data_IF_804544374676
#
_entry.id   IF_804544374676
#
_cell.length_a   1.000
_cell.length_b   1.000
_cell.length_c   1.000
_cell.angle_alpha   90.00
_cell.angle_beta   90.00
_cell.angle_gamma   90.00
#
_symmetry.space_group_name_H-M   'P 1'
#
loop_
_entity.id
_entity.type
_entity.pdbx_description
1 polymer ?
#
# COMPACT_ATOMS: atom_id res chain seq x y z
N UNK A 1 14.34 73.28 -0.53
CA UNK A 1 13.97 72.77 0.92
C UNK A 1 12.80 73.26 0.74
N UNK A 2 12.01 72.28 0.36
CA UNK A 2 10.34 71.88 0.65
C UNK A 2 9.89 70.97 1.12
N UNK A 3 9.46 71.35 2.64
CA UNK A 3 9.13 69.87 3.17
C UNK A 3 7.95 69.13 2.85
N UNK A 4 7.36 68.58 2.69
CA UNK A 4 5.74 67.86 2.30
C UNK A 4 5.53 67.25 3.30
N UNK A 5 4.57 66.89 4.12
CA UNK A 5 4.14 66.60 5.59
C UNK A 5 3.12 65.44 5.03
N UNK A 6 3.49 64.13 5.57
CA UNK A 6 2.07 63.45 5.55
C UNK A 6 0.96 63.32 6.17
N UNK A 7 0.01 63.22 5.36
CA UNK A 7 -1.80 62.99 6.04
C UNK A 7 -2.30 61.12 5.76
N UNK A 8 -1.88 60.93 6.64
CA UNK A 8 -2.69 58.91 6.70
C UNK A 8 -4.57 59.36 6.70
N UNK A 9 -5.25 59.07 5.59
CA UNK A 9 -6.47 58.65 6.29
C UNK A 9 -6.97 57.20 6.03
N UNK A 10 -6.94 56.82 7.52
CA UNK A 10 -7.61 55.19 7.96
C UNK A 10 -9.08 54.85 7.77
N UNK A 11 -9.78 54.73 6.69
CA UNK A 11 -11.25 54.56 6.39
C UNK A 11 -11.34 53.20 6.48
N UNK A 12 -11.93 53.19 7.79
CA UNK A 12 -12.25 52.03 8.71
C UNK A 12 -13.64 50.96 7.78
N UNK A 13 -13.12 50.15 6.87
CA UNK A 13 -14.46 49.33 6.08
C UNK A 13 -14.96 48.31 7.73
N UNK A 14 -16.47 48.48 7.64
CA UNK A 14 -17.05 47.59 8.30
C UNK A 14 -17.98 47.04 7.26
N UNK A 15 -17.83 45.72 7.48
CA UNK A 15 -18.52 44.57 6.56
C UNK A 15 -19.79 43.60 7.55
N UNK A 16 -20.55 43.93 7.47
CA UNK A 16 -21.80 42.98 8.15
C UNK A 16 -21.72 41.09 8.30
N UNK A 17 -21.60 40.51 9.19
CA UNK A 17 -21.43 38.98 8.92
C UNK A 17 -22.81 38.49 7.72
N UNK A 18 -22.20 37.32 7.14
CA UNK A 18 -23.26 36.37 6.35
C UNK A 18 -24.13 35.70 7.23
N UNK A 19 -25.36 35.71 7.22
CA UNK A 19 -26.45 34.60 7.59
C UNK A 19 -26.25 33.39 7.65
N UNK A 20 -26.40 32.60 8.56
CA UNK A 20 -26.17 31.04 8.32
C UNK A 20 -27.51 30.07 8.05
N UNK A 21 -27.82 29.40 7.08
CA UNK A 21 -29.20 28.76 7.13
C UNK A 21 -28.77 27.37 7.40
N UNK A 22 -29.69 26.98 8.79
CA UNK A 22 -29.19 25.71 9.71
C UNK A 22 -30.33 24.98 8.84
N UNK A 23 -29.88 23.83 8.11
CA UNK A 23 -30.81 22.68 7.34
C UNK A 23 -30.04 21.29 7.76
N UNK A 24 -30.72 20.98 9.11
CA UNK A 24 -30.29 19.40 9.70
C UNK A 24 -31.15 18.52 8.81
N UNK A 25 -30.16 17.42 8.33
CA UNK A 25 -30.57 16.62 7.82
C UNK A 25 -31.44 15.46 8.74
N UNK A 26 -32.41 15.05 8.79
CA UNK A 26 -33.07 14.26 9.63
C UNK A 26 -32.78 12.25 9.24
N UNK A 27 -32.03 11.92 10.49
CA UNK A 27 -32.09 10.53 9.78
C UNK A 27 -33.23 9.62 9.15
N UNK A 28 -33.07 8.47 8.11
CA UNK A 28 -33.95 7.75 8.17
C UNK A 28 -34.49 6.01 9.18
N UNK A 29 -35.34 6.26 9.44
CA UNK A 29 -35.71 5.57 10.23
C UNK A 29 -35.44 3.70 10.29
N UNK A 30 -34.90 3.16 12.15
CA UNK A 30 -34.58 2.12 11.99
C UNK A 30 -35.38 1.43 11.35
N UNK A 31 -35.28 0.07 10.75
CA UNK A 31 -36.07 -1.38 10.37
C UNK A 31 -35.68 -2.33 11.61
N UNK A 32 -37.07 -2.42 12.28
CA UNK A 32 -36.37 -3.97 13.28
C UNK A 32 -36.03 -5.26 12.71
N UNK A 33 -35.10 -6.22 13.68
CA UNK A 33 -34.93 -7.46 13.39
C UNK A 33 -35.85 -8.30 13.70
N UNK A 34 -36.03 -9.18 12.91
CA UNK A 34 -36.64 -10.82 14.03
C UNK A 34 -35.88 -11.60 15.04
N UNK A 35 -36.01 -11.47 15.61
CA UNK A 35 -35.96 -12.95 17.17
C UNK A 35 -35.99 -14.09 16.29
N UNK A 36 -35.55 -14.72 16.18
CA UNK A 36 -35.85 -16.62 16.22
C UNK A 36 -34.71 -17.24 17.38
N UNK A 37 -34.22 -17.15 18.88
CA UNK A 37 -34.58 -18.89 19.08
C UNK A 37 -33.65 -19.53 18.91
N UNK A 38 -32.40 -19.95 19.17
CA UNK A 38 -32.04 -21.29 20.67
C UNK A 38 -32.76 -22.87 19.73
N UNK A 39 -31.53 -23.72 19.22
CA UNK A 39 -31.18 -24.98 19.82
C UNK A 39 -29.91 -25.36 20.57
N UNK A 40 -30.12 -26.15 21.43
CA UNK A 40 -28.63 -26.44 21.83
C UNK A 40 -28.03 -27.91 21.25
N UNK A 41 -26.97 -28.18 21.21
CA UNK A 41 -26.18 -29.32 21.30
C UNK A 41 -25.22 -29.66 22.15
N UNK A 42 -24.93 -31.08 22.69
CA UNK A 42 -24.07 -31.36 23.46
C UNK A 42 -22.46 -31.46 23.14
N UNK A 43 -21.77 -31.94 24.79
CA UNK A 43 -20.53 -32.83 24.70
C UNK A 43 -20.64 -33.90 24.51
N UNK A 44 -19.56 -34.83 24.46
CA UNK A 44 -18.85 -35.94 24.40
C UNK A 44 -18.15 -36.90 23.28
N UNK A 45 -16.99 -37.44 23.36
CA UNK A 45 -15.96 -37.74 24.86
C UNK A 45 -14.82 -38.51 23.61
N UNK A 46 -13.82 -38.83 25.00
CA UNK A 46 -12.53 -39.32 24.26
C UNK A 46 -12.94 -40.77 23.76
N UNK A 47 -11.66 -40.99 22.92
CA UNK A 47 -10.84 -42.40 23.36
C UNK A 47 -9.85 -42.79 22.22
N UNK A 48 -8.71 -42.43 22.78
CA UNK A 48 -7.21 -43.76 22.12
C UNK A 48 -7.15 -45.16 21.66
N UNK A 49 -6.97 -44.67 20.56
CA UNK A 49 -5.89 -46.60 20.36
C UNK A 49 -5.01 -46.37 19.50
N UNK A 50 -3.83 -46.67 19.93
CA UNK A 50 -2.32 -46.81 19.76
C UNK A 50 -2.38 -48.18 18.77
N UNK A 51 -1.52 -48.35 17.23
CA UNK A 51 -1.48 -49.54 16.80
C UNK A 51 -0.29 -49.49 16.09
N UNK A 52 1.46 -49.89 16.25
CA UNK A 52 2.83 -49.84 16.17
C UNK A 52 2.28 -51.04 15.11
N UNK A 53 3.16 -50.81 13.53
CA UNK A 53 3.59 -51.83 12.68
C UNK A 53 4.92 -51.49 11.63
N UNK A 54 5.82 -52.08 12.15
CA UNK A 54 7.65 -51.92 11.10
C UNK A 54 7.56 -53.12 10.52
N UNK A 55 7.60 -52.87 9.45
CA UNK A 55 8.94 -53.09 8.55
C UNK A 55 9.11 -53.33 6.87
N UNK A 56 10.50 -53.14 6.62
CA UNK A 56 10.78 -53.53 5.44
C UNK A 56 11.42 -52.90 4.11
N UNK A 57 12.46 -52.15 3.79
CA UNK A 57 12.78 -52.11 3.40
C UNK A 57 13.12 -53.32 1.87
N UNK A 58 12.83 -53.22 0.45
CA UNK A 58 13.57 -53.71 -0.34
C UNK A 58 13.35 -53.27 -1.64
N UNK A 59 15.08 -52.87 -2.12
CA UNK A 59 15.63 -51.86 -3.29
C UNK A 59 14.89 -52.78 -4.23
N UNK A 60 14.61 -51.54 -5.84
CA UNK A 60 14.55 -52.32 -6.56
C UNK A 60 14.60 -50.82 -7.35
N UNK A 61 15.80 -51.12 -8.54
CA UNK A 61 16.28 -49.43 -9.77
C UNK A 61 15.38 -49.31 -10.45
N UNK A 62 15.13 -47.95 -10.47
CA UNK A 62 14.53 -47.58 -11.75
C UNK A 62 15.02 -46.97 -12.60
N UNK A 63 15.28 -46.76 -13.96
CA UNK A 63 16.13 -46.36 -15.03
C UNK A 63 15.32 -44.73 -14.86
N UNK A 64 16.56 -43.91 -15.25
CA UNK A 64 16.60 -42.10 -15.77
C UNK A 64 15.05 -41.69 -16.84
N UNK A 65 14.28 -41.22 -15.62
CA UNK A 65 13.01 -40.80 -16.21
C UNK A 65 13.48 -39.24 -16.52
N UNK A 66 13.73 -38.77 -17.74
CA UNK A 66 13.60 -37.16 -17.98
C UNK A 66 12.47 -36.57 -17.93
N UNK A 67 12.46 -36.25 -16.54
CA UNK A 67 11.37 -35.09 -16.42
C UNK A 67 11.71 -33.99 -16.59
N UNK A 68 11.20 -33.43 -17.71
CA UNK A 68 11.02 -32.22 -17.82
C UNK A 68 10.47 -31.50 -17.05
N UNK A 69 11.26 -30.86 -15.59
CA UNK A 69 10.73 -29.87 -14.59
C UNK A 69 9.91 -29.01 -15.34
N UNK A 70 8.75 -28.99 -15.60
CA UNK A 70 7.79 -27.70 -15.47
C UNK A 70 7.81 -27.14 -14.47
N UNK A 71 8.94 -26.06 -14.30
CA UNK A 71 8.92 -25.27 -13.03
C UNK A 71 7.03 -24.53 -13.24
N UNK A 72 6.48 -25.22 -11.99
CA UNK A 72 5.14 -24.60 -12.35
C UNK A 72 5.29 -23.41 -11.42
N UNK A 73 5.34 -21.96 -12.72
CA UNK A 73 5.46 -20.49 -12.28
C UNK A 73 4.55 -20.40 -11.85
N UNK A 74 4.08 -20.46 -10.27
CA UNK A 74 3.15 -19.92 -9.09
C UNK A 74 2.79 -18.37 -9.76
N UNK A 75 1.84 -18.40 -10.53
CA UNK A 75 0.99 -17.06 -11.10
C UNK A 75 0.25 -16.16 -10.34
N UNK A 76 1.09 -15.48 -10.06
CA UNK A 76 0.70 -14.24 -8.80
C UNK A 76 0.49 -13.40 -9.54
N UNK A 77 -0.91 -12.27 -10.02
CA UNK A 77 -1.47 -11.70 -10.36
C UNK A 77 -1.79 -10.94 -9.21
N UNK A 78 -1.94 -9.23 -9.46
CA UNK A 78 -2.58 -8.10 -8.42
C UNK A 78 -3.13 -7.71 -9.06
N UNK A 79 -4.34 -6.96 -8.38
CA UNK A 79 -5.18 -6.55 -9.53
C UNK A 79 -5.12 -5.07 -7.97
N UNK A 80 -5.04 -3.38 -8.66
CA UNK A 80 -5.33 -2.23 -7.34
C UNK A 80 -5.59 -1.20 -7.93
N UNK A 81 -6.18 -0.50 -7.23
CA UNK A 81 -6.17 1.31 -8.14
C UNK A 81 -4.97 1.86 -7.60
N UNK A 82 -4.08 2.70 -8.63
CA UNK A 82 -2.88 3.24 -8.46
C UNK A 82 -2.89 4.37 -8.08
N UNK A 83 -2.35 4.52 -7.33
CA UNK A 83 -1.83 5.99 -6.56
C UNK A 83 -0.39 6.38 -7.24
N UNK A 84 -0.18 7.88 -7.93
CA UNK A 84 0.39 8.18 -8.88
C UNK A 84 1.66 9.14 -7.54
N UNK A 85 3.03 9.03 -8.09
CA UNK A 85 3.80 9.88 -6.73
C UNK A 85 4.79 10.12 -8.39
N UNK A 86 6.01 10.92 -8.23
CA UNK A 86 6.68 11.73 -8.59
C UNK A 86 8.27 10.95 -8.63
N UNK A 87 9.39 11.57 -8.95
CA UNK A 87 10.68 11.18 -8.45
C UNK A 87 11.07 11.72 -6.78
N UNK A 88 11.94 11.47 -6.36
CA UNK A 88 12.89 11.35 -5.16
C UNK A 88 11.82 11.72 -3.73
N UNK A 89 10.84 10.54 -3.77
CA UNK A 89 9.67 10.36 -2.63
C UNK A 89 10.60 9.65 -1.92
N UNK A 90 10.83 10.76 -0.63
CA UNK A 90 12.02 10.09 0.55
C UNK A 90 11.00 9.58 1.74
N UNK A 91 11.56 8.55 2.62
CA UNK A 91 11.33 8.30 3.75
C UNK A 91 10.97 9.27 4.55
N UNK A 92 10.63 10.43 4.71
CA UNK A 92 10.29 11.88 5.61
C UNK A 92 9.06 12.15 4.60
N UNK A 93 8.84 11.84 3.32
CA UNK A 93 7.42 12.21 2.63
C UNK A 93 6.64 10.87 2.39
N UNK A 94 7.11 9.43 2.62
CA UNK A 94 6.52 8.26 3.28
C UNK A 94 5.97 8.38 4.71
N UNK A 95 6.82 8.87 5.66
CA UNK A 95 6.08 9.10 6.65
C UNK A 95 6.95 10.00 7.54
N UNK A 96 6.15 11.31 7.84
CA UNK A 96 7.02 12.49 8.62
C UNK A 96 8.11 11.51 10.03
N UNK A 97 9.14 12.02 10.48
CA UNK A 97 9.83 12.18 11.97
C UNK A 97 9.00 12.15 12.92
N UNK A 98 8.08 12.79 12.97
CA UNK A 98 7.35 12.99 14.21
C UNK A 98 6.40 11.35 14.97
N UNK A 99 6.80 10.55 13.66
CA UNK A 99 5.88 8.95 13.67
C UNK A 99 6.63 8.16 14.38
N UNK A 100 7.86 8.92 14.92
CA UNK A 100 9.18 7.80 14.77
C UNK A 100 9.18 7.03 15.97
N UNK A 101 8.42 7.62 16.82
CA UNK A 101 8.32 7.06 18.31
C UNK A 101 7.03 5.95 18.51
N UNK A 102 6.26 5.63 17.08
CA UNK A 102 5.31 4.65 16.87
C UNK A 102 5.92 3.18 16.94
N UNK A 103 5.25 2.23 17.57
CA UNK A 103 6.05 0.44 17.23
C UNK A 103 5.53 -0.04 16.29
N UNK A 104 5.70 -0.16 15.49
CA UNK A 104 5.32 -1.55 14.63
C UNK A 104 4.80 -2.88 14.74
N UNK A 105 5.17 -3.49 16.24
CA UNK A 105 4.73 -4.76 16.85
C UNK A 105 3.03 -4.18 17.63
N UNK A 106 2.96 -2.90 17.96
CA UNK A 106 1.76 -2.91 18.32
C UNK A 106 1.00 -2.39 17.21
N UNK A 107 -0.67 -3.17 17.41
CA UNK A 107 -1.38 -3.21 16.55
C UNK A 107 -2.16 -1.71 16.53
N UNK A 108 -2.58 -0.70 17.74
CA UNK A 108 -2.80 0.55 17.25
C UNK A 108 -2.31 1.76 16.83
N UNK A 109 -0.51 1.34 17.27
CA UNK A 109 0.63 2.33 16.66
C UNK A 109 0.77 1.68 15.03
N UNK A 110 0.51 0.67 14.88
CA UNK A 110 0.48 0.13 13.49
C UNK A 110 -0.43 0.72 12.81
N UNK A 111 -1.83 0.83 12.53
CA UNK A 111 -2.80 1.33 12.45
C UNK A 111 -2.76 2.93 12.24
N UNK A 112 -2.25 3.30 13.08
CA UNK A 112 -1.49 5.12 13.17
C UNK A 112 -1.17 5.26 12.24
N UNK A 113 0.16 4.01 12.03
CA UNK A 113 1.28 4.45 10.82
C UNK A 113 0.72 4.42 9.45
N UNK A 114 -0.50 3.56 9.27
CA UNK A 114 -1.12 3.75 8.27
C UNK A 114 -1.94 4.64 7.92
N UNK A 115 -2.37 5.22 8.81
CA UNK A 115 -3.44 6.23 9.03
C UNK A 115 -2.57 7.74 8.77
N UNK A 116 -1.13 7.74 8.85
CA UNK A 116 0.12 9.04 8.37
C UNK A 116 0.74 8.23 7.45
N UNK A 117 0.41 7.48 6.25
CA UNK A 117 1.38 6.88 5.18
C UNK A 117 1.52 8.50 3.95
N UNK A 118 2.31 8.27 3.56
CA UNK A 118 2.65 9.47 2.34
C UNK A 118 2.10 11.01 3.01
N UNK A 119 1.92 10.88 4.24
CA UNK A 119 1.30 12.54 4.71
C UNK A 119 2.21 13.39 4.65
N UNK A 120 3.81 13.14 4.35
CA UNK A 120 4.45 14.35 3.99
C UNK A 120 4.59 14.98 2.25
N UNK A 121 3.95 14.28 1.68
CA UNK A 121 3.94 14.56 0.63
C UNK A 121 3.49 16.30 0.16
N UNK A 122 4.18 16.60 -0.62
CA UNK A 122 4.20 18.45 -0.83
C UNK A 122 2.65 18.57 -1.21
N UNK A 123 2.04 19.93 -1.20
CA UNK A 123 0.59 20.36 -1.03
C UNK A 123 0.20 19.89 -3.01
N UNK A 124 1.35 19.87 -4.05
CA UNK A 124 0.67 19.38 -5.37
C UNK A 124 0.03 18.10 -5.20
N UNK A 125 0.30 16.99 -4.57
CA UNK A 125 -1.02 15.91 -4.22
C UNK A 125 -1.91 16.42 -3.10
N UNK A 126 -2.61 17.32 -2.71
CA UNK A 126 -3.44 17.23 -1.61
C UNK A 126 -5.00 17.42 -2.35
N UNK A 127 -5.11 17.44 -3.93
CA UNK A 127 -6.39 17.21 -4.26
C UNK A 127 -6.94 15.64 -4.17
N UNK A 128 -5.74 14.47 -4.09
CA UNK A 128 -6.04 12.98 -3.71
C UNK A 128 -5.34 12.67 -2.81
N UNK A 129 -5.31 12.84 -1.86
CA UNK A 129 -4.95 12.23 -0.90
C UNK A 129 -4.91 10.55 -1.02
N UNK A 130 -3.14 10.08 -0.68
CA UNK A 130 -3.10 8.65 -0.02
C UNK A 130 -4.48 8.09 0.72
N UNK A 131 -4.33 8.72 1.78
CA UNK A 131 -5.07 7.95 2.83
C UNK A 131 -6.26 9.51 3.19
N UNK A 132 -7.64 9.57 2.95
CA UNK A 132 -8.20 10.07 3.09
C UNK A 132 -8.30 10.83 4.99
N UNK A 133 -8.92 12.05 4.90
CA UNK A 133 -9.28 12.80 6.02
C UNK A 133 -9.59 11.46 7.32
N UNK A 134 -9.09 11.32 8.21
CA UNK A 134 -9.33 10.33 9.64
C UNK A 134 -9.61 9.20 8.58
N UNK A 135 -8.93 8.52 7.84
CA UNK A 135 -8.49 7.48 7.15
C UNK A 135 -7.80 6.45 8.03
N UNK A 136 -7.94 5.25 7.84
CA UNK A 136 -6.89 4.72 8.44
C UNK A 136 -6.22 3.66 7.27
N UNK A 137 -6.65 2.88 6.31
CA UNK A 137 -6.33 2.72 5.34
C UNK A 137 -6.50 3.77 3.79
N UNK A 138 -5.72 3.24 2.83
CA UNK A 138 -5.45 3.94 1.38
C UNK A 138 -6.23 2.75 0.82
N UNK A 139 -7.56 3.31 -0.06
CA UNK A 139 -8.21 2.61 -1.22
C UNK A 139 -6.75 2.40 -2.25
N UNK A 140 -5.60 2.86 -2.66
CA UNK A 140 -4.91 2.96 -3.56
C UNK A 140 -4.23 1.75 -2.98
N UNK A 141 -3.82 0.61 -3.72
CA UNK A 141 -2.99 -0.56 -3.26
C UNK A 141 -1.76 -0.91 -3.86
N UNK A 142 -1.86 0.47 -5.15
CA UNK A 142 -0.64 -0.07 -6.44
C UNK A 142 -0.34 1.27 -6.31
N UNK A 143 1.21 1.85 -5.82
CA UNK A 143 2.13 2.89 -6.03
C UNK A 143 2.41 2.63 -7.36
N UNK A 144 2.35 4.17 -7.80
CA UNK A 144 3.29 4.14 -9.38
C UNK A 144 4.24 5.49 -9.04
N UNK A 145 5.58 4.46 -9.00
CA UNK A 145 6.56 5.96 -9.01
C UNK A 145 7.53 6.44 -9.76
N UNK A 146 7.91 7.36 -9.31
CA UNK A 146 9.24 7.53 -10.24
C UNK A 146 10.40 7.08 -10.30
N UNK A 147 11.25 8.23 -10.47
CA UNK A 147 13.10 7.63 -9.63
C UNK A 147 13.22 7.59 -8.56
N UNK A 148 13.90 7.11 -8.04
CA UNK A 148 14.46 7.19 -6.51
C UNK A 148 13.61 7.23 -5.51
N UNK A 149 12.15 6.59 -5.43
CA UNK A 149 11.24 5.63 -4.62
C UNK A 149 11.81 5.34 -3.14
N UNK A 150 11.70 6.49 -1.98
CA UNK A 150 11.47 5.41 -0.76
C UNK A 150 13.30 5.77 -0.27
N UNK A 151 13.90 7.05 -1.28
CA UNK A 151 15.27 7.90 -0.97
C UNK A 151 15.51 7.54 0.64
N UNK A 152 16.67 8.45 1.34
CA UNK A 152 17.06 8.85 2.46
C UNK A 152 17.36 8.16 3.25
N UNK A 153 17.50 8.36 4.30
CA UNK A 153 17.54 7.33 5.97
C UNK A 153 16.64 6.35 5.94
N UNK A 154 17.46 5.35 6.83
CA UNK A 154 17.09 3.91 6.76
C UNK A 154 15.75 4.28 7.88
N UNK A 155 14.30 4.11 7.55
CA UNK A 155 13.25 3.79 8.16
C UNK A 155 12.19 2.72 7.79
N UNK A 156 12.01 1.83 8.56
CA UNK A 156 11.36 0.29 8.27
C UNK A 156 10.15 1.00 8.45
N UNK A 157 10.03 2.27 9.40
CA UNK A 157 8.80 2.56 9.47
C UNK A 157 7.77 2.86 8.27
N UNK A 158 8.22 3.34 7.17
CA UNK A 158 7.92 3.53 5.85
C UNK A 158 7.21 2.79 5.13
N UNK A 159 8.03 1.09 5.11
CA UNK A 159 7.38 0.29 4.71
C UNK A 159 5.93 -0.62 5.48
N UNK A 160 6.56 0.24 7.08
CA UNK A 160 4.97 -0.48 7.94
C UNK A 160 4.22 0.47 7.37
N UNK A 161 4.56 1.65 7.64
CA UNK A 161 3.40 2.86 6.88
C UNK A 161 2.25 2.51 5.86
N UNK A 162 2.94 1.98 5.02
CA UNK A 162 3.00 1.56 3.30
C UNK A 162 1.87 0.52 3.63
N UNK A 163 2.45 -0.31 4.15
CA UNK A 163 1.80 -2.05 4.47
C UNK A 163 0.68 -1.40 5.24
N UNK A 164 0.74 -0.91 6.36
CA UNK A 164 -0.80 -0.85 7.39
C UNK A 164 -2.04 0.10 6.59
N UNK A 165 -1.27 0.86 5.44
CA UNK A 165 -2.46 1.74 5.11
C UNK A 165 -2.99 0.66 4.02
N UNK A 166 -2.15 -0.38 3.84
CA UNK A 166 -3.04 -1.43 2.16
C UNK A 166 -2.15 -1.06 1.11
N UNK A 167 -1.13 -0.98 1.19
CA UNK A 167 -0.14 -0.72 -0.04
C UNK A 167 0.60 -2.26 -0.20
N UNK A 168 0.29 -2.96 -0.94
CA UNK A 168 0.68 -4.45 -1.03
C UNK A 168 1.62 -4.32 -2.42
N UNK A 169 2.11 -3.62 -3.35
CA UNK A 169 3.26 -3.24 -4.37
C UNK A 169 3.41 -1.84 -4.63
N UNK A 170 4.58 -1.73 -4.88
CA UNK A 170 5.13 -0.32 -5.65
C UNK A 170 5.65 -0.82 -6.72
N UNK A 171 5.48 -0.14 -7.73
CA UNK A 171 6.43 -0.14 -9.58
C UNK A 171 7.17 1.54 -9.55
N UNK A 172 8.54 1.07 -9.69
CA UNK A 172 8.89 2.78 -9.99
C UNK A 172 9.91 2.49 -11.00
N UNK A 173 10.72 3.52 -11.49
CA UNK A 173 11.64 3.36 -12.04
C UNK A 173 12.93 2.90 -11.52
N UNK A 174 13.10 3.52 -10.08
CA UNK A 174 14.27 2.77 -9.41
C UNK A 174 13.49 3.49 -7.88
N UNK A 175 14.54 2.25 -6.92
CA UNK A 175 14.36 2.81 -5.58
C UNK A 175 15.74 3.33 -4.93
N UNK A 176 15.14 3.82 -3.75
CA UNK A 176 16.50 4.00 -2.56
C UNK A 176 17.03 2.39 -2.05
N UNK A 177 18.25 2.44 -1.86
CA UNK A 177 18.68 1.31 -2.24
C UNK A 177 18.21 0.57 -0.53
N UNK A 178 18.38 0.87 0.68
CA UNK A 178 17.57 0.43 1.77
C UNK A 178 16.26 0.26 2.02
N UNK A 179 15.27 0.95 0.84
CA UNK A 179 13.90 0.90 0.92
C UNK A 179 13.98 -0.70 -0.07
N UNK A 180 14.50 -1.11 -1.13
CA UNK A 180 14.07 -1.59 -1.64
C UNK A 180 15.05 -3.16 -0.98
N UNK A 181 16.15 -3.06 -0.19
CA UNK A 181 15.93 -4.00 0.47
C UNK A 181 15.56 -5.00 1.40
N UNK A 182 14.65 -3.86 2.22
CA UNK A 182 13.69 -4.00 3.69
C UNK A 182 12.90 -4.64 2.94
N UNK A 183 12.16 -3.91 1.58
CA UNK A 183 11.08 -4.62 0.81
C UNK A 183 10.92 -6.29 0.39
N UNK A 184 12.35 -6.28 -0.20
CA UNK A 184 12.70 -7.97 -0.84
C UNK A 184 13.17 -8.53 0.72
N UNK A 185 13.70 -8.63 1.46
CA UNK A 185 14.22 -9.14 2.72
C UNK A 185 12.59 -9.39 3.65
N UNK A 186 11.51 -8.63 3.97
CA UNK A 186 10.26 -8.76 4.46
C UNK A 186 8.77 -8.95 3.46
N UNK A 187 9.48 -9.03 2.30
CA UNK A 187 8.31 -9.76 1.18
C UNK A 187 6.89 -8.86 1.67
N UNK A 188 6.87 -8.22 2.45
CA UNK A 188 5.50 -7.05 3.11
C UNK A 188 4.74 -6.01 1.56
N UNK A 189 5.86 -6.01 0.69
CA UNK A 189 5.50 -4.91 0.01
C UNK A 189 6.30 -5.16 -1.16
N UNK A 190 5.75 -5.53 -2.44
CA UNK A 190 6.69 -5.99 -3.76
C UNK A 190 6.75 -4.63 -4.23
N UNK A 191 8.29 -4.64 -4.40
CA UNK A 191 8.90 -3.61 -5.32
C UNK A 191 9.35 -3.56 -6.30
N UNK A 192 8.81 -3.41 -7.65
CA UNK A 192 9.00 -3.83 -9.12
C UNK A 192 9.94 -2.27 -9.58
N UNK A 193 10.92 -2.99 -10.58
CA UNK A 193 10.92 -1.95 -11.13
C UNK A 193 10.15 -1.88 -12.73
N UNK A 194 10.31 -0.20 -13.09
CA UNK A 194 9.82 -0.85 -14.51
C UNK A 194 10.90 0.04 -15.34
N UNK A 195 11.08 -0.82 -17.01
CA UNK A 195 12.09 -0.15 -17.38
C UNK A 195 11.71 1.36 -18.33
N UNK A 196 10.31 1.56 -18.42
CA UNK A 196 9.70 3.16 -18.52
C UNK A 196 9.06 3.66 -17.72
N UNK A 197 9.06 4.82 -17.80
CA UNK A 197 8.73 6.19 -16.89
C UNK A 197 7.20 6.01 -16.69
N UNK A 198 6.77 5.39 -15.75
CA UNK A 198 5.20 4.74 -15.55
C UNK A 198 4.54 5.40 -14.95
N UNK A 199 5.07 6.34 -14.31
CA UNK A 199 4.42 7.52 -13.36
C UNK A 199 4.13 9.02 -14.33
N UNK A 200 4.53 8.98 -15.56
CA UNK A 200 3.69 10.05 -16.73
C UNK A 200 3.12 9.56 -17.48
N UNK A 201 2.45 8.70 -17.09
CA UNK A 201 1.38 7.65 -18.14
C UNK A 201 -0.04 7.26 -17.52
N UNK A 202 0.38 6.77 -16.08
CA UNK A 202 -0.44 6.46 -14.99
C UNK A 202 -0.66 7.73 -14.60
N UNK A 203 -2.16 7.47 -14.38
CA UNK A 203 -2.88 8.46 -12.96
C UNK A 203 -3.52 8.31 -12.15
N UNK A 204 -3.50 8.90 -10.99
CA UNK A 204 -4.10 8.46 -9.77
C UNK A 204 -5.65 8.09 -9.99
N UNK A 205 -5.64 6.92 -9.34
CA UNK A 205 -7.28 6.59 -9.63
C UNK A 205 -6.97 5.17 -10.74
N UNK A 206 -6.11 5.16 -11.43
CA UNK A 206 -5.77 4.22 -12.95
C UNK A 206 -6.08 3.08 -11.86
N UNK A 207 -6.48 1.77 -12.82
CA UNK A 207 -6.48 0.55 -11.91
C UNK A 207 -5.46 -0.42 -12.96
N UNK A 208 -4.94 -1.18 -11.94
CA UNK A 208 -3.99 -2.03 -12.85
C UNK A 208 -3.74 -3.26 -12.41
N UNK A 209 -3.22 -4.32 -13.45
CA UNK A 209 -2.51 -5.62 -13.19
C UNK A 209 -1.55 -5.54 -13.13
N UNK A 210 -0.57 -6.42 -11.82
CA UNK A 210 0.64 -6.47 -12.00
C UNK A 210 0.31 -8.49 -12.59
N UNK A 211 1.15 -8.60 -12.88
CA UNK A 211 1.82 -9.87 -13.15
C UNK A 211 2.80 -10.07 -12.78
N UNK A 212 3.61 -10.81 -11.97
CA UNK A 212 4.86 -10.98 -11.66
C UNK A 212 5.53 -12.27 -11.96
N UNK A 213 4.64 -13.18 -12.84
CA UNK A 213 5.01 -14.24 -13.61
C UNK A 213 5.51 -14.25 -15.04
N UNK A 214 4.57 -13.35 -15.79
CA UNK A 214 5.03 -12.89 -16.86
C UNK A 214 6.24 -10.99 -17.39
N UNK A 215 6.28 -10.53 -15.70
CA UNK A 215 7.16 -9.40 -15.25
C UNK A 215 6.23 -8.23 -16.11
N UNK A 216 5.19 -8.06 -16.29
CA UNK A 216 4.21 -7.43 -17.02
C UNK A 216 3.16 -6.47 -15.85
N UNK A 217 3.19 -5.06 -16.38
CA UNK A 217 2.26 -4.31 -15.45
C UNK A 217 1.19 -3.66 -16.81
N UNK A 218 -0.25 -3.73 -16.31
CA UNK A 218 -1.05 -3.33 -17.84
C UNK A 218 -2.03 -2.42 -16.41
N UNK A 219 -1.81 -1.19 -17.35
CA UNK A 219 -3.00 -0.30 -17.20
C UNK A 219 -4.55 -1.03 -17.53
N UNK A 220 -5.20 -1.12 -17.06
CA UNK A 220 -6.58 -1.45 -17.27
C UNK A 220 -7.49 -0.23 -17.57
N UNK A 221 -7.13 1.25 -16.72
CA UNK A 221 -7.90 2.14 -17.58
C UNK A 221 -7.97 2.23 -19.02
N UNK A 222 -6.49 2.45 -19.07
CA UNK A 222 -6.08 3.09 -20.82
C UNK A 222 -5.82 1.64 -21.63
N UNK A 223 -6.19 0.34 -21.28
CA UNK A 223 -5.26 -0.98 -21.68
C UNK A 223 -4.15 -1.11 -22.37
N UNK A 224 -3.04 -0.17 -21.81
CA UNK A 224 -1.64 -0.22 -22.07
C UNK A 224 -1.05 -1.23 -20.90
N UNK A 225 0.13 -1.81 -21.89
CA UNK A 225 0.82 -2.91 -21.29
C UNK A 225 2.15 -2.47 -21.10
N UNK A 226 3.28 -2.51 -20.29
CA UNK A 226 4.31 -2.17 -19.35
C UNK A 226 5.52 -3.23 -19.12
N UNK A 227 6.60 -2.86 -19.54
CA UNK A 227 7.23 -4.40 -18.94
C UNK A 227 7.88 -3.75 -17.90
N UNK A 228 8.14 -4.93 -16.88
CA UNK A 228 8.94 -4.87 -15.46
C UNK A 228 10.04 -5.65 -15.81
N UNK A 229 11.52 -5.30 -15.02
CA UNK A 229 12.71 -5.49 -14.53
C UNK A 229 12.48 -7.24 -14.03
N UNK A 230 13.01 -7.70 -14.83
CA UNK A 230 13.16 -9.29 -14.16
C UNK A 230 13.78 -8.83 -12.86
N UNK A 231 13.17 -9.74 -12.06
CA UNK A 231 13.46 -9.84 -10.94
C UNK A 231 14.42 -11.32 -11.25
N UNK A 232 15.85 -10.86 -11.91
CA UNK A 232 17.22 -12.12 -11.69
C UNK A 232 17.29 -12.75 -10.18
N UNK A 233 16.39 -13.62 -10.53
CA UNK A 233 17.13 -14.47 -9.18
C UNK A 233 18.29 -14.14 -9.44
N UNK A 234 19.43 -13.88 -9.00
CA UNK A 234 21.26 -13.88 -8.99
C UNK A 234 21.10 -15.86 -9.09
N UNK A 235 21.13 -16.94 -10.08
CA UNK A 235 21.59 -17.93 -9.43
C UNK A 235 22.95 -18.02 -8.50
N UNK A 236 22.41 -18.29 -7.30
CA UNK A 236 23.83 -18.51 -6.23
C UNK A 236 24.26 -19.76 -6.91
N UNK A 237 25.45 -19.30 -7.63
CA UNK A 237 26.10 -20.63 -8.03
C UNK A 237 27.31 -20.65 -6.96
#
# INVERSE_FOLDING_TARGET
MATISHIISSTTSTFPPPHKPSILPQPPSFLKLPTTSSTKFPAAATTTTSITSQVNLTRVNAIPSTSNSSATTTTTKFYGVCYVVRDDVDTNQIIPAKYSALNPSNPDDYEKLGSCALSGLPNSYAALRFVEENGVKSKYSIIIAGNNFGCGSSNEHAIAALSAAGTRAVVAESYGGVFLTISNSSGVILALESEVRVCEVFKTGDVATIDVGEGILVNRTTGKVYQLKSVANEDVS
#
